data_IF_305346181724
#
_entry.id   IF_305346181724
#
_cell.length_a   1.000
_cell.length_b   1.000
_cell.length_c   1.000
_cell.angle_alpha   90.00
_cell.angle_beta   90.00
_cell.angle_gamma   90.00
#
_symmetry.space_group_name_H-M   'P 1'
#
loop_
_entity.id
_entity.type
_entity.pdbx_description
1 polymer ?
#
# COMPACT_ATOMS: atom_id res chain seq x y z
N UNK A 1 35.31 -13.77 -32.38
CA UNK A 1 35.85 -13.21 -31.22
C UNK A 1 35.88 -11.81 -31.38
N UNK A 2 34.68 -11.13 -31.13
CA UNK A 2 34.57 -10.55 -29.28
C UNK A 2 36.14 -9.97 -28.96
N UNK A 3 36.18 -8.45 -28.70
CA UNK A 3 35.18 -7.91 -27.77
C UNK A 3 35.55 -6.21 -27.78
N UNK A 4 34.35 -5.45 -27.84
CA UNK A 4 34.26 -4.22 -27.65
C UNK A 4 36.10 -3.31 -26.39
N UNK A 5 36.22 -1.93 -27.28
CA UNK A 5 36.25 -1.22 -25.83
C UNK A 5 35.63 -0.01 -26.84
N UNK A 6 34.72 0.95 -25.70
CA UNK A 6 34.07 1.99 -25.95
C UNK A 6 34.85 3.28 -25.74
N UNK A 7 34.72 4.51 -25.93
CA UNK A 7 35.02 5.80 -25.23
C UNK A 7 33.88 6.95 -25.74
N UNK A 8 32.72 7.17 -25.97
CA UNK A 8 32.35 7.96 -25.03
C UNK A 8 32.71 9.54 -25.25
N UNK A 9 32.17 10.53 -25.67
CA UNK A 9 31.56 11.78 -24.79
C UNK A 9 30.87 12.76 -26.03
N UNK A 10 29.46 13.32 -25.96
CA UNK A 10 28.45 14.17 -25.82
C UNK A 10 28.93 14.85 -27.07
N UNK A 11 28.09 14.90 -28.49
CA UNK A 11 27.34 16.80 -27.72
C UNK A 11 26.68 16.87 -29.04
N UNK A 12 25.22 16.98 -29.01
CA UNK A 12 24.13 18.05 -29.43
C UNK A 12 24.04 17.92 -31.24
N UNK A 13 23.27 16.34 -31.65
CA UNK A 13 22.80 16.61 -32.51
C UNK A 13 22.26 17.91 -33.59
N UNK A 14 22.57 18.57 -33.52
CA UNK A 14 22.48 19.42 -35.09
C UNK A 14 21.49 19.10 -35.85
N UNK A 15 20.27 19.27 -35.76
CA UNK A 15 19.59 18.44 -36.35
C UNK A 15 19.41 19.12 -38.24
N UNK A 16 19.88 18.50 -38.89
CA UNK A 16 20.28 19.17 -40.26
C UNK A 16 18.83 19.73 -40.82
N UNK A 17 19.22 20.90 -41.05
CA UNK A 17 18.38 21.35 -42.26
C UNK A 17 18.07 20.95 -43.68
N UNK A 18 17.06 20.43 -43.55
CA UNK A 18 15.88 19.56 -44.22
C UNK A 18 15.25 20.41 -44.90
N UNK A 19 15.94 20.75 -45.91
CA UNK A 19 14.83 21.37 -47.20
C UNK A 19 13.60 20.61 -47.10
N UNK A 20 12.50 21.85 -46.76
CA UNK A 20 11.24 21.21 -47.35
C UNK A 20 10.78 22.64 -48.06
N UNK A 21 10.88 23.07 -49.21
CA UNK A 21 10.45 24.47 -50.51
C UNK A 21 9.39 23.80 -50.71
N UNK A 22 8.32 24.59 -50.33
CA UNK A 22 6.79 24.59 -50.85
C UNK A 22 5.29 23.63 -51.31
N UNK A 23 4.86 24.36 -50.09
CA UNK A 23 3.36 24.33 -50.26
C UNK A 23 2.94 25.93 -50.16
N UNK A 24 3.35 26.41 -49.21
CA UNK A 24 2.68 27.75 -49.13
C UNK A 24 3.62 28.95 -50.01
N UNK A 25 3.35 29.85 -50.56
CA UNK A 25 4.03 31.10 -50.54
C UNK A 25 3.12 32.13 -49.74
N UNK A 26 4.28 33.16 -49.33
CA UNK A 26 3.98 34.45 -48.78
C UNK A 26 2.17 35.12 -49.39
N UNK A 27 2.06 35.16 -50.32
CA UNK A 27 0.85 35.31 -51.30
C UNK A 27 -0.18 34.40 -50.21
N UNK A 28 0.07 32.82 -50.24
CA UNK A 28 -0.94 32.38 -49.85
C UNK A 28 -1.59 31.83 -48.53
N UNK A 29 -0.09 32.29 -47.72
CA UNK A 29 -0.44 32.49 -46.48
C UNK A 29 -1.45 33.53 -46.13
N UNK A 30 -0.90 34.89 -46.93
CA UNK A 30 -1.56 36.41 -46.58
C UNK A 30 -3.30 36.04 -46.89
N UNK A 31 -3.41 35.24 -48.16
CA UNK A 31 -5.05 34.69 -48.51
C UNK A 31 -5.52 33.61 -47.56
N UNK A 32 -5.05 32.80 -47.23
CA UNK A 32 -5.28 31.76 -46.24
C UNK A 32 -5.32 32.53 -44.95
N UNK A 33 -5.25 33.52 -44.54
CA UNK A 33 -5.74 34.76 -43.13
C UNK A 33 -6.28 35.19 -42.94
N UNK A 34 -6.49 35.93 -44.80
CA UNK A 34 -7.70 36.68 -44.80
C UNK A 34 -9.00 36.65 -44.22
N UNK A 35 -9.27 34.70 -44.82
CA UNK A 35 -10.57 33.83 -44.29
C UNK A 35 -11.18 34.22 -43.03
N UNK A 36 -9.88 34.56 -41.95
CA UNK A 36 -10.24 34.56 -40.78
C UNK A 36 -9.93 36.10 -40.05
N UNK A 37 -10.70 36.27 -38.99
CA UNK A 37 -11.33 37.24 -38.26
C UNK A 37 -9.81 37.34 -37.07
N UNK A 38 -9.53 36.07 -36.74
CA UNK A 38 -9.13 35.79 -35.25
C UNK A 38 -7.93 35.01 -34.97
N UNK A 39 -6.66 35.09 -35.01
CA UNK A 39 -5.61 34.34 -34.72
C UNK A 39 -5.53 32.66 -34.30
N UNK A 40 -6.83 32.71 -33.43
CA UNK A 40 -6.83 31.12 -32.82
C UNK A 40 -7.68 30.64 -33.86
N UNK A 41 -8.89 31.64 -34.77
CA UNK A 41 -9.31 30.54 -35.71
C UNK A 41 -8.88 29.62 -36.87
N UNK A 42 -7.51 30.76 -37.04
CA UNK A 42 -6.66 30.02 -38.20
C UNK A 42 -5.67 29.33 -37.84
N UNK A 43 -5.62 29.67 -36.93
CA UNK A 43 -4.29 28.18 -36.12
C UNK A 43 -5.32 26.79 -36.03
N UNK A 44 -6.61 26.96 -35.61
CA UNK A 44 -6.73 25.87 -35.26
C UNK A 44 -7.15 25.42 -37.00
N UNK A 45 -7.69 26.10 -37.76
CA UNK A 45 -8.50 25.58 -39.25
C UNK A 45 -7.51 25.22 -40.09
N UNK A 46 -6.48 25.91 -40.00
CA UNK A 46 -5.18 26.12 -41.14
C UNK A 46 -3.60 26.42 -40.25
N UNK A 47 -3.63 25.72 -39.34
CA UNK A 47 -2.24 25.05 -38.85
C UNK A 47 -0.97 25.10 -39.24
N UNK A 48 -1.29 24.60 -41.24
CA UNK A 48 -0.02 24.48 -41.92
C UNK A 48 0.22 25.86 -42.48
N UNK A 49 -0.75 26.64 -42.62
CA UNK A 49 -0.56 28.03 -43.54
C UNK A 49 0.09 28.82 -42.01
N UNK A 50 -0.55 28.84 -40.82
CA UNK A 50 0.13 29.53 -39.79
C UNK A 50 1.46 29.36 -39.66
N UNK A 51 1.88 27.90 -39.19
CA UNK A 51 3.19 27.71 -38.99
C UNK A 51 4.19 27.79 -40.14
N UNK A 52 3.76 28.00 -41.25
CA UNK A 52 4.80 28.42 -42.57
C UNK A 52 4.60 29.92 -42.72
N UNK A 53 4.01 30.99 -42.07
CA UNK A 53 4.26 31.94 -41.97
C UNK A 53 4.99 32.33 -40.70
N UNK A 54 4.75 31.52 -39.63
CA UNK A 54 5.43 31.80 -38.16
C UNK A 54 7.09 31.26 -38.60
N UNK A 55 7.62 30.29 -39.17
CA UNK A 55 8.48 29.87 -39.81
C UNK A 55 9.34 30.41 -40.70
N UNK A 56 8.69 31.48 -41.50
CA UNK A 56 8.92 32.45 -42.17
C UNK A 56 8.95 33.98 -41.99
N UNK A 57 8.70 34.45 -40.87
CA UNK A 57 8.21 35.86 -40.63
C UNK A 57 7.46 36.19 -40.94
N UNK A 58 6.40 35.96 -41.73
CA UNK A 58 5.47 36.47 -42.65
C UNK A 58 3.96 36.67 -41.47
N UNK A 59 4.21 36.89 -40.50
CA UNK A 59 2.66 36.62 -39.18
C UNK A 59 2.61 37.67 -39.29
N UNK A 60 3.05 39.06 -39.22
CA UNK A 60 3.06 40.27 -39.17
C UNK A 60 1.92 40.71 -40.08
N UNK A 61 2.32 40.08 -41.63
CA UNK A 61 1.58 40.81 -42.78
C UNK A 61 0.40 40.22 -43.27
N UNK A 62 0.03 38.59 -42.73
CA UNK A 62 -0.97 37.21 -42.63
C UNK A 62 -1.86 38.27 -41.68
N UNK A 63 -1.29 38.75 -40.22
CA UNK A 63 -2.58 39.17 -39.34
C UNK A 63 -2.46 40.41 -39.29
N UNK A 64 -2.26 41.09 -40.45
CA UNK A 64 -2.58 42.93 -40.54
C UNK A 64 -3.77 43.22 -40.39
N UNK A 65 -4.70 42.63 -40.35
CA UNK A 65 -6.58 42.90 -40.66
C UNK A 65 -7.29 42.37 -39.70
N UNK A 66 -6.35 40.70 -38.49
CA UNK A 66 -7.17 40.62 -37.49
C UNK A 66 -6.84 41.66 -35.92
N UNK A 67 -7.78 41.50 -35.62
CA UNK A 67 -7.99 42.00 -34.20
C UNK A 67 -7.32 41.54 -33.37
N UNK A 68 -6.23 41.93 -32.24
CA UNK A 68 -5.91 41.49 -31.54
C UNK A 68 -6.76 41.30 -30.54
N UNK A 69 -7.44 40.72 -29.94
CA UNK A 69 -8.45 40.68 -28.54
C UNK A 69 -7.43 41.06 -27.63
N UNK A 70 -7.69 42.16 -26.98
CA UNK A 70 -7.61 43.17 -25.61
C UNK A 70 -7.17 42.34 -24.92
N UNK A 71 -5.85 42.03 -24.41
CA UNK A 71 -5.14 40.96 -23.06
C UNK A 71 -5.78 42.01 -21.93
N UNK A 72 -6.85 41.36 -21.71
CA UNK A 72 -7.57 42.01 -20.05
C UNK A 72 -6.37 42.01 -19.23
N UNK A 73 -5.70 43.24 -18.48
CA UNK A 73 -4.77 43.32 -17.57
C UNK A 73 -5.83 43.59 -16.86
N UNK A 74 -5.74 42.63 -15.10
CA UNK A 74 -6.52 42.84 -14.65
C UNK A 74 -5.54 43.79 -13.26
N UNK A 75 -6.34 44.60 -12.30
CA UNK A 75 -5.73 45.70 -11.73
C UNK A 75 -6.15 45.27 -10.21
N UNK A 76 -5.33 45.69 -9.29
CA UNK A 76 -5.92 45.17 -7.95
C UNK A 76 -7.05 45.80 -7.64
N UNK A 77 -7.75 46.73 -7.94
CA UNK A 77 -9.06 47.02 -7.54
C UNK A 77 -9.85 46.35 -8.39
N UNK A 78 -9.74 46.04 -9.21
CA UNK A 78 -10.70 45.50 -10.08
C UNK A 78 -10.62 43.76 -8.94
N UNK A 79 -9.81 43.16 -8.71
CA UNK A 79 -9.41 42.10 -7.87
C UNK A 79 -10.34 41.81 -6.80
N UNK A 80 -9.75 43.41 -5.89
CA UNK A 80 -10.67 43.55 -4.95
C UNK A 80 -12.07 43.58 -5.13
N UNK A 81 -12.39 44.09 -5.86
CA UNK A 81 -13.90 44.36 -6.07
C UNK A 81 -14.77 42.88 -6.28
N UNK A 82 -14.17 42.43 -7.39
CA UNK A 82 -14.67 40.46 -7.83
C UNK A 82 -14.00 39.74 -6.31
N UNK A 83 -13.29 40.27 -5.42
CA UNK A 83 -13.17 39.29 -4.07
C UNK A 83 -14.30 39.61 -2.98
N UNK A 84 -14.55 40.96 -2.97
CA UNK A 84 -15.57 41.90 -1.95
C UNK A 84 -17.12 40.97 -2.14
N UNK A 85 -17.87 40.03 -3.32
CA UNK A 85 -18.30 39.35 -3.72
C UNK A 85 -18.69 38.16 -2.52
N UNK A 86 -18.00 37.63 -2.07
CA UNK A 86 -17.52 36.43 -1.69
C UNK A 86 -16.88 36.39 -0.42
N UNK A 87 -17.51 35.42 0.74
CA UNK A 87 -17.90 35.18 1.63
C UNK A 87 -16.23 34.61 2.18
N UNK A 88 -15.97 33.43 0.97
CA UNK A 88 -14.63 32.89 1.41
C UNK A 88 -13.74 32.74 0.15
N UNK A 89 -12.78 32.46 0.33
CA UNK A 89 -11.56 31.81 -0.96
C UNK A 89 -12.03 31.17 -1.87
N UNK A 90 -12.83 30.04 -1.45
CA UNK A 90 -13.27 29.10 -1.93
C UNK A 90 -13.96 29.56 -3.09
N UNK A 91 -15.46 30.30 -2.72
CA UNK A 91 -16.44 30.88 -3.08
C UNK A 91 -16.01 31.70 -4.39
N UNK A 92 -14.44 32.68 -3.89
CA UNK A 92 -13.74 33.64 -4.66
C UNK A 92 -13.72 32.77 -5.86
N UNK A 93 -12.65 31.48 -5.83
CA UNK A 93 -12.30 30.92 -7.00
C UNK A 93 -13.37 30.05 -7.73
N UNK A 94 -14.42 29.46 -7.27
CA UNK A 94 -15.46 29.07 -8.07
C UNK A 94 -16.22 30.22 -8.70
N UNK A 95 -16.47 31.25 -8.24
CA UNK A 95 -17.46 32.37 -8.73
C UNK A 95 -16.95 33.43 -9.80
N UNK A 96 -15.35 33.50 -9.54
CA UNK A 96 -14.35 34.51 -10.73
C UNK A 96 -13.24 33.78 -10.57
N UNK A 97 -12.72 32.62 -11.76
CA UNK A 97 -11.85 32.29 -11.75
C UNK A 97 -10.67 33.37 -12.39
N UNK A 98 -11.18 33.67 -13.08
CA UNK A 98 -10.18 35.00 -13.62
C UNK A 98 -9.47 35.88 -12.39
N UNK A 99 -10.53 36.80 -11.95
CA UNK A 99 -9.70 37.48 -10.72
C UNK A 99 -9.32 37.01 -10.10
N UNK A 100 -9.46 35.33 -9.92
CA UNK A 100 -8.56 34.87 -8.51
C UNK A 100 -7.46 34.71 -9.17
N UNK A 101 -7.23 34.11 -10.46
CA UNK A 101 -6.02 33.57 -11.38
C UNK A 101 -4.75 34.56 -11.40
N UNK A 102 -5.97 35.94 -11.56
CA UNK A 102 -4.61 37.35 -11.69
C UNK A 102 -4.19 37.99 -10.50
N UNK A 103 -5.13 37.30 -9.10
CA UNK A 103 -4.54 38.13 -7.70
C UNK A 103 -3.35 36.66 -7.61
N UNK A 104 -3.50 35.73 -7.73
CA UNK A 104 -2.53 34.82 -7.53
C UNK A 104 -1.48 34.94 -8.31
N UNK A 105 -1.02 35.42 -9.31
CA UNK A 105 -0.28 35.61 -9.92
C UNK A 105 0.13 36.52 -10.18
N UNK A 106 0.20 37.51 -9.46
CA UNK A 106 0.55 38.81 -9.45
C UNK A 106 0.46 38.80 -7.40
N UNK A 107 0.14 38.08 -6.80
CA UNK A 107 0.59 37.98 -5.24
C UNK A 107 -0.39 38.63 -4.54
N UNK A 108 -1.45 39.15 -5.34
CA UNK A 108 -2.66 40.11 -4.86
C UNK A 108 -3.25 39.30 -3.70
N UNK A 109 -3.74 38.27 -3.27
CA UNK A 109 -4.71 37.44 -2.57
C UNK A 109 -5.18 37.90 -0.97
N UNK A 110 -3.54 38.22 -0.61
CA UNK A 110 -3.65 38.58 0.78
C UNK A 110 -4.52 39.58 0.68
N UNK A 111 -3.97 40.67 0.26
CA UNK A 111 -4.77 41.82 0.08
C UNK A 111 -6.79 41.94 -0.66
N UNK A 112 -6.82 41.28 -1.48
CA UNK A 112 -8.16 40.69 -2.11
C UNK A 112 -8.96 39.92 -1.05
N UNK A 113 -8.26 39.14 0.19
CA UNK A 113 -8.71 37.96 0.90
C UNK A 113 -8.70 38.90 2.63
N UNK A 114 -8.39 39.98 2.80
CA UNK A 114 -8.35 40.42 3.95
C UNK A 114 -10.16 40.16 5.01
N UNK A 115 -10.68 40.44 4.39
CA UNK A 115 -12.48 40.25 4.73
C UNK A 115 -12.88 39.20 4.79
N UNK A 116 -12.24 37.84 4.42
CA UNK A 116 -12.47 36.23 3.97
C UNK A 116 -12.05 35.57 5.51
N UNK A 117 -12.54 35.01 6.31
CA UNK A 117 -12.59 34.71 7.47
C UNK A 117 -11.70 33.26 6.85
N UNK A 118 -10.68 32.64 7.49
CA UNK A 118 -10.15 31.28 6.73
C UNK A 118 -10.60 30.16 7.69
N UNK A 119 -11.17 29.47 6.53
CA UNK A 119 -12.49 28.60 6.75
C UNK A 119 -11.76 27.09 7.79
N UNK A 120 -10.16 27.09 7.68
CA UNK A 120 -9.68 26.24 8.43
C UNK A 120 -8.24 26.76 9.64
N UNK A 121 -9.86 26.20 10.98
CA UNK A 121 -8.62 26.16 11.97
C UNK A 121 -7.50 25.41 11.42
N UNK A 122 -6.38 26.00 12.16
CA UNK A 122 -4.92 25.19 11.91
C UNK A 122 -4.94 23.98 12.81
N UNK A 123 -4.09 22.98 12.34
CA UNK A 123 -3.59 21.83 13.26
C UNK A 123 -2.40 22.41 14.30
N UNK A 124 -2.84 22.54 15.56
CA UNK A 124 -1.69 22.25 16.14
C UNK A 124 -1.57 21.05 17.06
N UNK A 125 0.32 21.45 17.59
CA UNK A 125 0.55 19.83 18.01
C UNK A 125 -0.70 18.77 19.28
N UNK A 126 -0.34 20.19 20.05
CA UNK A 126 -1.63 19.67 21.23
C UNK A 126 -2.74 18.86 20.55
N UNK A 127 -3.79 19.66 19.31
CA UNK A 127 -5.07 18.46 18.55
C UNK A 127 -4.51 17.66 18.32
N UNK A 128 -3.23 17.57 17.84
CA UNK A 128 -2.84 15.97 17.11
C UNK A 128 -2.60 15.41 18.52
N UNK A 129 -1.75 15.59 19.60
CA UNK A 129 -1.33 14.62 20.89
C UNK A 129 -2.81 14.39 21.33
N UNK A 130 -3.46 14.90 21.42
CA UNK A 130 -5.10 14.89 21.92
C UNK A 130 -5.68 13.85 21.47
N UNK A 131 -5.66 13.72 19.77
CA UNK A 131 -6.10 13.02 18.42
C UNK A 131 -5.52 11.49 18.87
N UNK A 132 -3.90 11.52 18.99
CA UNK A 132 -2.98 10.38 18.78
C UNK A 132 -3.26 9.27 20.01
N UNK A 133 -3.18 9.83 21.39
CA UNK A 133 -3.88 9.64 22.61
C UNK A 133 -4.95 7.96 22.53
N UNK A 134 -5.84 8.54 21.43
CA UNK A 134 -6.99 8.06 21.64
C UNK A 134 -6.56 6.49 21.02
N UNK A 135 -5.66 6.59 20.61
CA UNK A 135 -5.22 5.26 19.47
C UNK A 135 -3.87 4.56 19.98
N UNK A 136 -4.07 3.02 19.86
CA UNK A 136 -2.42 2.43 20.94
C UNK A 136 -1.44 2.02 19.79
N UNK A 137 -2.26 1.83 18.70
CA UNK A 137 -0.66 1.75 17.23
C UNK A 137 -1.16 3.47 16.27
N UNK A 138 0.31 3.48 15.62
CA UNK A 138 0.12 4.61 14.85
C UNK A 138 -0.53 4.03 13.45
N UNK A 139 -0.68 3.27 13.18
CA UNK A 139 -1.91 2.44 12.06
C UNK A 139 -3.23 3.00 12.73
N UNK A 140 -3.76 2.69 13.62
CA UNK A 140 -4.99 2.97 14.08
C UNK A 140 -5.58 4.26 14.08
N UNK A 141 -4.42 5.43 14.55
CA UNK A 141 -4.58 6.56 14.74
C UNK A 141 -4.65 6.73 13.14
N UNK A 142 -3.70 6.63 11.94
CA UNK A 142 -3.43 6.83 10.76
C UNK A 142 -5.11 6.66 9.90
N UNK A 143 -5.91 5.28 10.27
CA UNK A 143 -6.94 5.24 9.83
C UNK A 143 -8.10 5.73 10.40
N UNK A 144 -8.36 5.97 12.29
CA UNK A 144 -9.01 6.32 12.56
C UNK A 144 -9.23 8.02 12.29
N UNK A 145 -8.23 8.75 12.34
CA UNK A 145 -8.13 10.12 12.55
C UNK A 145 -6.96 10.36 11.05
N UNK A 146 -7.21 10.29 10.24
CA UNK A 146 -6.49 10.57 9.36
C UNK A 146 -5.95 12.40 8.95
N UNK A 147 -6.90 13.07 9.46
CA UNK A 147 -6.73 14.00 9.24
C UNK A 147 -5.66 14.75 10.20
N UNK A 148 -5.73 14.69 11.68
CA UNK A 148 -5.02 14.83 12.51
C UNK A 148 -3.66 13.85 12.25
N UNK A 149 -3.33 12.71 12.13
CA UNK A 149 -2.55 12.15 11.22
C UNK A 149 -1.82 12.98 10.50
N UNK A 150 -2.31 13.25 8.97
CA UNK A 150 -1.45 13.88 8.41
C UNK A 150 -1.35 15.41 8.24
N UNK A 151 -1.84 15.59 9.64
CA UNK A 151 -1.25 17.12 9.74
C UNK A 151 0.11 16.90 10.76
N UNK A 152 0.49 15.96 11.82
CA UNK A 152 1.42 15.98 12.20
C UNK A 152 2.78 15.41 11.30
N UNK A 153 2.17 14.43 10.45
CA UNK A 153 3.05 14.33 9.08
C UNK A 153 3.88 15.22 8.35
N UNK A 154 3.06 16.64 8.06
CA UNK A 154 3.50 17.53 7.11
C UNK A 154 4.33 18.24 8.27
N UNK A 155 4.02 18.34 9.87
CA UNK A 155 4.31 19.25 10.08
C UNK A 155 5.48 18.53 11.50
N UNK A 156 5.92 17.67 10.69
CA UNK A 156 6.97 16.81 11.91
C UNK A 156 6.76 16.38 13.03
N UNK A 157 5.59 16.18 13.72
CA UNK A 157 5.09 16.09 14.90
C UNK A 157 4.79 14.67 15.37
N UNK A 158 5.45 13.62 14.45
CA UNK A 158 4.60 12.35 14.28
C UNK A 158 5.10 11.65 15.57
N UNK A 159 6.72 11.82 15.70
CA UNK A 159 7.40 11.31 16.98
C UNK A 159 6.49 11.84 18.64
N UNK A 160 6.52 12.96 18.35
CA UNK A 160 6.12 13.99 20.02
C UNK A 160 4.41 13.33 20.01
N UNK A 161 3.74 12.89 18.75
CA UNK A 161 2.61 12.17 19.24
C UNK A 161 2.40 10.98 19.56
N UNK A 162 3.51 10.11 19.32
CA UNK A 162 3.33 8.50 19.23
C UNK A 162 4.26 8.31 20.66
N UNK A 163 4.86 9.20 21.39
CA UNK A 163 5.73 8.76 22.91
C UNK A 163 4.99 7.77 23.14
N UNK A 164 3.91 7.97 23.50
CA UNK A 164 2.77 7.22 24.20
C UNK A 164 2.85 5.54 23.75
N UNK A 165 2.60 5.48 22.59
CA UNK A 165 2.66 3.64 21.44
C UNK A 165 3.62 3.60 21.69
N UNK A 166 4.77 4.07 21.75
CA UNK A 166 6.06 3.56 21.91
C UNK A 166 6.32 2.78 23.44
N UNK A 167 5.98 3.39 24.38
CA UNK A 167 5.80 3.13 25.65
C UNK A 167 5.14 1.55 25.86
N UNK A 168 3.86 1.64 25.56
CA UNK A 168 3.23 0.66 24.93
C UNK A 168 3.45 -0.35 24.61
N UNK A 169 4.09 -0.44 23.01
CA UNK A 169 4.78 -1.48 22.77
C UNK A 169 5.94 -2.34 23.35
N UNK A 170 6.94 -1.50 24.36
CA UNK A 170 7.84 -1.53 25.19
C UNK A 170 7.13 -2.82 25.94
N UNK A 171 5.80 -2.47 26.50
CA UNK A 171 5.37 -3.05 27.57
C UNK A 171 4.36 -4.22 27.07
N UNK A 172 4.59 -4.93 25.79
CA UNK A 172 3.99 -6.14 24.85
C UNK A 172 4.93 -7.09 25.68
N UNK A 173 4.20 -8.12 26.06
CA UNK A 173 5.32 -9.10 26.92
C UNK A 173 5.81 -9.92 25.84
N UNK A 174 7.35 -9.81 25.90
CA UNK A 174 7.95 -10.66 24.95
C UNK A 174 8.45 -12.06 25.83
N UNK A 175 8.04 -12.96 24.59
CA UNK A 175 8.32 -14.50 24.82
C UNK A 175 10.06 -14.86 25.03
N UNK A 176 10.32 -15.30 25.95
CA UNK A 176 11.49 -15.52 26.18
C UNK A 176 11.91 -17.05 25.12
N UNK A 177 12.95 -17.61 24.95
CA UNK A 177 12.92 -18.99 24.50
C UNK A 177 12.47 -20.15 25.83
N UNK A 178 13.14 -19.80 27.28
CA UNK A 178 12.55 -20.63 28.11
C UNK A 178 10.94 -20.96 28.26
N UNK A 179 10.29 -20.16 28.21
CA UNK A 179 8.86 -19.94 28.03
C UNK A 179 8.52 -20.43 26.51
N UNK A 180 8.90 -20.43 24.94
CA UNK A 180 8.51 -21.34 24.49
C UNK A 180 8.87 -22.62 24.48
N UNK A 181 9.74 -23.28 25.22
CA UNK A 181 10.24 -24.54 25.54
C UNK A 181 9.12 -24.99 26.90
N UNK A 182 9.01 -24.02 27.59
CA UNK A 182 7.82 -24.81 28.41
C UNK A 182 6.72 -24.67 28.38
N UNK A 183 6.19 -23.75 27.09
CA UNK A 183 5.08 -24.06 26.42
C UNK A 183 4.90 -25.27 25.60
N UNK A 184 5.87 -25.83 24.79
CA UNK A 184 6.52 -26.83 23.88
C UNK A 184 6.30 -28.15 24.69
N UNK A 185 6.91 -28.11 25.70
CA UNK A 185 6.99 -29.01 26.79
C UNK A 185 5.57 -30.05 26.97
N UNK A 186 4.60 -28.99 27.50
CA UNK A 186 3.28 -29.62 28.01
C UNK A 186 2.57 -30.19 26.10
N UNK A 187 2.77 -30.03 25.28
CA UNK A 187 2.42 -31.04 24.39
C UNK A 187 3.17 -32.56 24.20
N UNK A 188 2.52 -33.00 23.15
CA UNK A 188 3.74 -34.90 22.43
C UNK A 188 3.89 -34.66 21.41
N UNK A 189 3.14 -33.56 20.50
CA UNK A 189 3.56 -33.44 18.75
C UNK A 189 3.68 -31.69 18.76
N UNK A 190 4.79 -31.76 17.77
CA UNK A 190 4.88 -30.27 17.28
C UNK A 190 3.49 -29.79 16.59
N UNK A 191 2.50 -31.03 15.82
CA UNK A 191 0.85 -30.00 15.89
C UNK A 191 0.05 -29.46 16.65
N UNK A 192 -0.27 -30.69 17.88
CA UNK A 192 -0.83 -30.05 19.09
C UNK A 192 -0.02 -29.10 20.08
N UNK A 193 1.22 -28.81 19.49
CA UNK A 193 1.60 -27.33 20.04
C UNK A 193 0.94 -26.13 19.20
N UNK A 194 1.62 -26.21 17.88
CA UNK A 194 0.83 -25.71 17.13
C UNK A 194 -0.83 -25.08 17.48
N UNK A 195 -1.60 -25.76 17.77
CA UNK A 195 -2.61 -25.47 17.92
C UNK A 195 -3.12 -25.33 19.26
N UNK A 196 -2.69 -25.81 20.14
CA UNK A 196 -2.87 -25.42 21.29
C UNK A 196 -2.40 -24.38 22.10
N UNK A 197 -1.18 -24.04 21.66
CA UNK A 197 -0.47 -22.60 21.87
C UNK A 197 0.39 -21.75 20.38
N UNK A 198 -0.49 -21.44 19.77
CA UNK A 198 0.03 -20.79 18.65
C UNK A 198 0.40 -19.52 18.27
N UNK A 199 0.59 -18.97 19.67
CA UNK A 199 1.49 -17.48 20.30
C UNK A 199 2.69 -17.47 20.18
N UNK A 200 3.50 -18.86 21.18
CA UNK A 200 4.18 -19.25 21.96
C UNK A 200 4.95 -20.19 19.95
N UNK A 201 4.18 -21.14 19.68
CA UNK A 201 4.68 -21.54 18.35
C UNK A 201 5.25 -20.74 17.25
N UNK A 202 4.11 -19.67 16.76
CA UNK A 202 4.73 -18.71 15.84
C UNK A 202 5.69 -17.62 16.27
N UNK A 203 5.87 -17.37 17.56
CA UNK A 203 7.12 -16.79 18.21
C UNK A 203 8.35 -17.07 17.97
N UNK A 204 8.30 -18.60 18.39
CA UNK A 204 9.55 -19.71 18.09
C UNK A 204 9.67 -19.35 16.38
N UNK A 205 9.07 -19.23 15.61
CA UNK A 205 9.44 -19.78 14.15
C UNK A 205 9.58 -18.43 13.64
N UNK A 206 9.26 -17.30 13.98
CA UNK A 206 9.67 -15.85 13.77
C UNK A 206 10.96 -15.58 14.34
N UNK A 207 11.33 -16.00 15.57
CA UNK A 207 13.06 -15.71 16.32
C UNK A 207 13.94 -16.91 15.88
N UNK A 208 13.21 -18.01 14.86
CA UNK A 208 14.33 -19.37 14.38
C UNK A 208 14.59 -20.04 15.79
N UNK A 209 13.94 -19.71 17.00
CA UNK A 209 13.74 -20.99 18.37
C UNK A 209 12.88 -22.58 17.76
N UNK A 210 12.53 -22.83 16.70
CA UNK A 210 11.48 -23.75 16.50
C UNK A 210 12.39 -25.51 16.46
N UNK A 211 13.71 -24.82 16.14
CA UNK A 211 14.39 -26.06 16.37
C UNK A 211 14.43 -27.04 17.79
N UNK A 212 14.90 -25.27 18.72
CA UNK A 212 15.38 -25.91 19.92
C UNK A 212 13.93 -26.23 20.71
N UNK A 213 13.00 -25.79 20.55
CA UNK A 213 11.42 -26.25 21.10
C UNK A 213 11.05 -27.07 20.51
N UNK A 214 11.49 -28.00 19.27
CA UNK A 214 11.16 -29.40 18.78
C UNK A 214 11.87 -30.52 19.20
N UNK A 215 13.25 -30.28 19.53
CA UNK A 215 14.24 -31.06 20.38
C UNK A 215 13.33 -32.21 20.99
N UNK A 216 12.52 -31.65 22.17
CA UNK A 216 11.90 -32.41 23.13
C UNK A 216 10.91 -33.38 22.59
N UNK A 217 10.25 -32.64 21.16
CA UNK A 217 9.68 -34.24 20.86
C UNK A 217 10.31 -34.96 20.04
N UNK A 218 11.62 -34.71 19.48
CA UNK A 218 12.10 -35.63 18.74
C UNK A 218 12.72 -36.49 19.99
N UNK A 219 13.45 -36.23 20.85
CA UNK A 219 13.65 -37.31 22.57
C UNK A 219 12.36 -38.23 22.37
N UNK A 220 11.24 -37.71 22.30
CA UNK A 220 10.19 -38.21 22.99
C UNK A 220 9.53 -39.25 21.64
N UNK A 221 9.99 -39.22 20.27
CA UNK A 221 9.89 -40.50 19.27
C UNK A 221 10.90 -41.16 19.52
N UNK A 222 12.30 -40.88 20.12
CA UNK A 222 13.21 -41.67 19.53
C UNK A 222 12.99 -42.59 21.04
N UNK A 223 12.56 -42.19 22.11
CA UNK A 223 12.07 -42.92 23.44
C UNK A 223 10.86 -44.12 22.85
N UNK A 224 10.01 -43.90 22.39
CA UNK A 224 8.79 -44.20 22.08
C UNK A 224 9.41 -45.87 21.56
N UNK A 225 8.69 -46.95 22.32
CA UNK A 225 8.62 -48.15 22.03
C UNK A 225 7.77 -48.84 20.82
N UNK A 226 8.00 -50.48 20.18
CA UNK A 226 6.92 -50.79 19.37
C UNK A 226 5.99 -51.40 20.36
N UNK A 227 6.15 -51.62 21.55
CA UNK A 227 5.05 -52.74 22.55
C UNK A 227 4.26 -51.14 22.62
N UNK A 228 5.28 -50.04 23.31
CA UNK A 228 3.84 -48.86 24.07
C UNK A 228 2.93 -48.51 22.51
N UNK A 229 3.54 -48.72 21.01
CA UNK A 229 2.60 -48.12 20.18
C UNK A 229 1.74 -49.21 20.07
N UNK A 230 1.94 -50.66 20.08
CA UNK A 230 0.95 -51.17 20.03
C UNK A 230 0.03 -51.29 21.30
N UNK A 231 0.45 -51.56 22.68
CA UNK A 231 -0.51 -50.97 23.48
C UNK A 231 -1.34 -49.85 23.24
N UNK A 232 -0.92 -48.57 23.18
CA UNK A 232 -1.98 -47.66 22.61
C UNK A 232 -2.67 -47.89 21.49
N UNK A 233 -2.69 -48.30 20.34
CA UNK A 233 -3.11 -48.98 19.93
C UNK A 233 -4.17 -49.84 19.87
N UNK A 234 -4.09 -50.95 21.28
CA UNK A 234 -5.16 -51.71 21.32
C UNK A 234 -6.39 -51.20 22.38
N UNK A 235 -5.74 -49.85 22.49
CA UNK A 235 -6.88 -48.91 23.48
C UNK A 235 -8.10 -48.13 22.11
N UNK A 236 -7.60 -48.27 21.04
CA UNK A 236 -8.77 -47.21 20.34
C UNK A 236 -8.99 -48.62 19.70
N UNK A 237 -10.64 -48.37 18.98
CA UNK A 237 -11.26 -48.66 17.92
C UNK A 237 -11.61 -47.78 16.91
N UNK A 238 -11.30 -46.88 16.93
CA UNK A 238 -11.37 -46.15 15.29
C UNK A 238 -10.10 -45.89 15.02
N UNK A 239 -9.53 -46.41 13.45
CA UNK A 239 -8.30 -46.15 13.14
C UNK A 239 -8.31 -44.72 12.72
N UNK A 240 -8.94 -43.65 12.32
CA UNK A 240 -8.91 -42.09 11.57
C UNK A 240 -8.25 -41.90 13.30
N UNK A 241 -9.34 -42.09 14.41
CA UNK A 241 -8.79 -41.28 15.77
C UNK A 241 -7.46 -41.44 16.29
N UNK A 242 -7.02 -42.63 15.73
CA UNK A 242 -5.40 -43.33 16.26
C UNK A 242 -4.46 -42.75 15.21
N UNK A 243 -4.71 -42.76 13.83
CA UNK A 243 -4.26 -42.16 13.06
C UNK A 243 -3.65 -40.50 12.66
N UNK A 244 -4.27 -39.83 13.59
CA UNK A 244 -4.22 -38.51 13.83
C UNK A 244 -2.71 -37.95 13.97
N UNK A 245 -2.21 -36.57 13.01
CA UNK A 245 -0.90 -36.13 13.18
C UNK A 245 -0.69 -35.50 14.81
N UNK A 246 -1.49 -35.51 15.58
CA UNK A 246 -1.94 -35.11 17.05
C UNK A 246 -1.05 -36.38 17.85
N UNK A 247 -1.19 -37.56 17.39
CA UNK A 247 -0.92 -39.13 17.86
C UNK A 247 0.54 -39.20 17.69
N UNK A 248 1.42 -39.71 19.04
CA UNK A 248 3.13 -39.86 18.76
C UNK A 248 3.16 -41.09 18.51
N UNK A 249 2.24 -41.93 18.77
CA UNK A 249 2.98 -43.38 18.90
C UNK A 249 2.27 -43.75 17.34
N UNK A 250 1.53 -42.99 16.93
CA UNK A 250 1.50 -43.44 15.37
C UNK A 250 2.11 -42.99 14.34
N UNK A 251 3.07 -41.06 14.64
CA UNK A 251 3.96 -40.65 14.11
C UNK A 251 5.13 -41.92 14.16
N UNK A 252 4.98 -42.17 15.33
CA UNK A 252 6.54 -43.13 15.78
C UNK A 252 6.52 -44.30 14.77
N UNK A 253 4.99 -45.47 14.80
CA UNK A 253 4.70 -46.18 14.11
C UNK A 253 5.27 -45.89 12.46
N UNK A 254 4.59 -45.10 11.80
CA UNK A 254 4.63 -44.17 10.48
C UNK A 254 6.04 -43.93 10.52
N UNK A 255 7.21 -44.07 11.08
CA UNK A 255 8.31 -43.49 11.01
C UNK A 255 9.35 -45.05 10.85
N UNK A 256 8.52 -45.87 11.75
CA UNK A 256 9.09 -47.17 11.55
C UNK A 256 8.95 -48.78 11.03
N UNK A 257 7.37 -48.23 10.05
CA UNK A 257 6.66 -48.96 8.86
C UNK A 257 5.89 -49.88 10.16
N UNK A 258 5.57 -49.98 11.27
CA UNK A 258 4.63 -50.77 12.08
C UNK A 258 2.99 -50.35 12.17
N UNK A 259 2.82 -49.25 11.39
CA UNK A 259 1.74 -49.21 11.27
C UNK A 259 0.01 -49.76 10.93
N UNK A 260 0.64 -51.26 9.89
CA UNK A 260 -0.04 -52.12 9.49
C UNK A 260 -0.37 -52.81 10.67
N UNK A 261 0.80 -53.33 11.73
CA UNK A 261 0.36 -53.89 12.86
C UNK A 261 -0.76 -53.31 13.82
N UNK A 262 -0.42 -52.02 13.97
CA UNK A 262 -1.45 -51.50 14.71
C UNK A 262 -2.69 -51.39 14.26
N UNK A 263 -3.21 -50.95 12.82
CA UNK A 263 -3.86 -50.72 12.28
C UNK A 263 -4.76 -52.15 12.40
N UNK A 264 -4.53 -53.15 12.48
CA UNK A 264 -5.04 -54.76 12.40
C UNK A 264 -5.48 -54.90 13.79
N UNK A 265 -4.81 -54.31 15.10
CA UNK A 265 -4.91 -54.37 16.08
C UNK A 265 -6.49 -53.78 16.32
N UNK A 266 -6.79 -52.20 15.90
CA UNK A 266 -7.76 -51.61 15.88
C UNK A 266 -8.69 -52.00 15.31
N UNK A 267 -8.75 -52.61 14.33
CA UNK A 267 -9.78 -53.20 13.51
C UNK A 267 -10.08 -54.56 14.04
N UNK A 268 -9.18 -55.35 14.59
CA UNK A 268 -10.42 -56.56 15.48
C UNK A 268 -10.88 -56.00 16.84
N UNK A 269 -10.40 -54.68 17.60
CA UNK A 269 -11.30 -54.10 18.47
C UNK A 269 -12.45 -54.07 18.11
N UNK A 270 -12.62 -52.88 16.99
CA UNK A 270 -13.78 -52.71 16.44
C UNK A 270 -14.88 -53.80 16.10
N UNK A 271 -14.20 -54.91 15.93
CA UNK A 271 -15.46 -56.09 15.24
C UNK A 271 -15.50 -56.23 16.66
N UNK A 272 -14.72 -56.73 17.72
CA UNK A 272 -15.22 -57.14 18.93
C UNK A 272 -15.99 -56.29 19.85
N UNK A 273 -16.12 -55.31 19.74
CA UNK A 273 -16.73 -53.99 20.21
C UNK A 273 -18.24 -54.44 19.27
N UNK A 274 -18.57 -54.85 17.99
CA UNK A 274 -19.36 -54.55 17.07
C UNK A 274 -20.04 -56.29 17.86
N UNK A 275 -19.33 -57.30 18.04
CA UNK A 275 -19.95 -58.42 18.08
C UNK A 275 -20.66 -58.35 19.47
N UNK A 276 -20.18 -57.95 20.71
CA UNK A 276 -20.90 -57.40 21.79
C UNK A 276 -22.26 -56.81 21.76
N UNK A 277 -21.81 -55.67 21.23
CA UNK A 277 -23.03 -54.99 20.80
C UNK A 277 -24.26 -55.72 20.11
N UNK A 278 -23.92 -56.38 19.46
CA UNK A 278 -24.75 -57.57 19.00
C UNK A 278 -25.19 -59.02 19.68
N UNK A 279 -24.73 -59.25 21.43
CA UNK A 279 -25.08 -59.75 21.64
C UNK A 279 -23.97 -61.68 21.37
N UNK A 280 -23.33 -61.31 20.04
CA UNK A 280 -22.81 -62.70 19.75
C UNK A 280 -21.10 -63.14 20.27
N UNK A 281 -20.89 -62.87 21.45
CA UNK A 281 -20.01 -62.87 22.40
C UNK A 281 -20.37 -62.55 23.52
N UNK A 282 -19.70 -63.52 24.49
CA UNK A 282 -20.08 -63.27 26.37
C UNK A 282 -19.59 -62.11 26.92
N UNK A 283 -19.90 -61.09 27.36
CA UNK A 283 -19.67 -59.82 27.92
C UNK A 283 -18.53 -60.20 28.80
#
# INVERSE_FOLDING_TARGET
MLTMCACNICSKQEKQKGLFVGRWSKQGCISSARDYDDLKTWIRERKTAYLAARDNGWLDECCKHMKYGKTITWTLGECKDSAAKYETRGAWYKGDRNAYGAARRNGWLNDCCQHMEAAHESWTLQKCKASAAKYSTRWDWGTGDSKAYQAAVRSGWLDDCCEHIETLNINRRRWTLGECKASASKYSTSNAWQKGDPNAYRTAQKKGWLYECLEHFDSLLRETTYDECLADASNHDKWDEWSSSDNIFYLKAKSCGWVMICKDTIMQNSVVKWLKLKGMVPS
#
